data_IF_541704783792
#
_entry.id   IF_541704783792
#
_cell.length_a   1.000
_cell.length_b   1.000
_cell.length_c   1.000
_cell.angle_alpha   90.00
_cell.angle_beta   90.00
_cell.angle_gamma   90.00
#
_symmetry.space_group_name_H-M   'P 1'
#
loop_
_entity.id
_entity.type
_entity.pdbx_description
1 polymer ?
#
# COMPACT_ATOMS: atom_id res chain seq x y z
N UNK A 1 -4.22 -17.75 -1.06
CA UNK A 1 -4.29 -17.09 0.12
C UNK A 1 -5.24 -17.33 1.04
N UNK A 2 -6.37 -17.62 0.91
CA UNK A 2 -7.16 -18.46 1.72
C UNK A 2 -7.03 -20.23 2.18
N UNK A 3 -7.06 -20.44 0.92
CA UNK A 3 -6.85 -21.67 1.20
C UNK A 3 -5.56 -21.90 1.60
N UNK A 4 -4.15 -22.14 0.93
CA UNK A 4 -2.80 -22.28 1.47
C UNK A 4 -2.15 -21.85 2.44
N UNK A 5 -2.81 -20.10 2.96
CA UNK A 5 -2.35 -19.08 3.69
C UNK A 5 -3.19 -19.40 4.60
N UNK A 6 -4.39 -20.10 4.49
CA UNK A 6 -5.58 -19.97 5.44
C UNK A 6 -5.92 -18.74 5.87
N UNK A 7 -5.86 -17.75 5.20
CA UNK A 7 -6.14 -15.98 5.37
C UNK A 7 -7.50 -16.23 5.33
N UNK A 8 -8.58 -15.90 6.28
CA UNK A 8 -9.72 -14.82 6.14
C UNK A 8 -9.76 -13.81 5.21
N UNK A 9 -10.99 -14.18 4.57
CA UNK A 9 -11.48 -12.97 3.65
C UNK A 9 -10.98 -11.33 4.19
N UNK A 10 -10.29 -10.39 3.24
CA UNK A 10 -10.52 -9.34 4.65
C UNK A 10 -12.16 -8.40 4.20
N UNK A 11 -12.68 -7.74 5.45
CA UNK A 11 -13.47 -7.01 4.91
C UNK A 11 -13.47 -5.50 4.36
N UNK A 12 -12.09 -5.05 4.44
CA UNK A 12 -11.68 -3.87 3.48
C UNK A 12 -10.14 -4.27 2.93
N UNK A 13 -10.07 -3.88 1.63
CA UNK A 13 -7.88 -3.81 1.44
C UNK A 13 -7.41 -2.08 1.14
N UNK A 14 -6.91 -2.35 2.00
CA UNK A 14 -6.44 -1.18 1.81
C UNK A 14 -4.69 -1.59 1.20
N UNK A 15 -4.55 -0.33 0.30
CA UNK A 15 -3.84 -0.54 -0.46
C UNK A 15 -2.61 1.12 -0.78
N UNK A 16 -1.85 0.50 0.03
CA UNK A 16 -0.88 1.97 0.21
C UNK A 16 0.41 1.74 -0.76
N UNK A 17 0.64 3.56 -1.50
CA UNK A 17 1.22 3.59 -2.41
C UNK A 17 2.20 4.63 -1.69
N UNK A 18 2.94 5.43 -2.57
CA UNK A 18 3.93 6.71 -1.66
C UNK A 18 5.49 6.20 -2.38
N UNK A 19 6.22 7.34 -1.53
CA UNK A 19 7.73 7.46 -2.13
C UNK A 19 8.38 5.94 -2.44
N UNK A 20 9.00 5.87 -3.29
CA UNK A 20 9.88 4.29 -3.30
C UNK A 20 11.19 4.66 -2.47
N UNK A 21 11.63 5.69 -2.30
CA UNK A 21 13.75 6.59 -2.10
C UNK A 21 12.78 6.72 -0.46
N UNK A 22 13.64 6.86 0.64
CA UNK A 22 13.76 6.79 1.78
C UNK A 22 13.42 8.36 1.62
N UNK A 23 12.37 9.19 2.40
CA UNK A 23 12.18 10.09 3.14
C UNK A 23 11.56 10.20 4.70
N UNK A 24 11.49 11.29 5.38
CA UNK A 24 11.05 11.84 6.64
C UNK A 24 9.47 12.23 6.74
N UNK A 25 9.18 11.82 7.25
CA UNK A 25 7.95 12.78 7.89
C UNK A 25 7.72 13.24 8.80
N UNK A 26 7.03 14.80 9.27
CA UNK A 26 6.64 15.25 10.43
C UNK A 26 6.83 14.64 11.54
N UNK A 27 6.92 14.71 12.61
CA UNK A 27 6.58 13.62 13.43
C UNK A 27 5.18 13.52 14.20
N UNK A 28 4.36 14.66 13.77
CA UNK A 28 3.17 14.65 13.96
C UNK A 28 1.90 14.03 12.84
N UNK A 29 2.84 14.19 11.41
CA UNK A 29 2.29 13.33 10.53
C UNK A 29 2.33 11.72 10.19
N UNK A 30 3.59 11.45 10.81
CA UNK A 30 3.97 10.18 10.94
C UNK A 30 3.09 9.41 12.09
N UNK A 31 2.98 10.20 13.46
CA UNK A 31 2.16 9.71 14.46
C UNK A 31 0.37 9.72 13.71
N UNK A 32 -0.02 10.49 13.07
CA UNK A 32 -1.50 10.68 12.47
C UNK A 32 -1.29 9.37 11.72
N UNK A 33 -0.62 9.25 10.76
CA UNK A 33 -0.30 8.12 9.67
C UNK A 33 -0.42 6.89 10.12
N UNK A 34 0.34 6.80 10.78
CA UNK A 34 0.98 5.41 11.48
C UNK A 34 -0.24 4.83 12.56
N UNK A 35 -0.97 5.42 13.45
CA UNK A 35 -1.71 4.99 14.20
C UNK A 35 -3.64 4.74 13.59
N UNK A 36 -3.65 5.88 12.60
CA UNK A 36 -4.69 5.60 12.00
C UNK A 36 -4.87 4.71 10.73
N UNK A 37 -3.63 3.76 10.10
CA UNK A 37 -3.05 2.87 9.51
C UNK A 37 -3.75 1.71 10.09
N UNK A 38 -3.44 1.87 11.19
CA UNK A 38 -3.36 0.33 12.34
C UNK A 38 -4.91 0.40 12.88
N UNK A 39 -5.15 1.14 13.11
CA UNK A 39 -6.73 1.34 14.00
C UNK A 39 -7.62 0.78 12.84
N UNK A 40 -7.27 1.54 11.56
CA UNK A 40 -8.40 1.38 10.56
C UNK A 40 -8.23 -0.34 10.07
N UNK A 41 -6.86 -0.97 10.17
CA UNK A 41 -6.87 -2.61 9.66
C UNK A 41 -7.45 -3.27 11.26
N UNK A 42 -6.98 -3.02 12.28
CA UNK A 42 -7.67 -3.39 13.34
C UNK A 42 -9.33 -3.61 13.44
N UNK A 43 -9.56 -2.29 13.13
CA UNK A 43 -11.34 -2.21 13.73
C UNK A 43 -12.10 -2.76 12.41
N UNK A 44 -11.51 -2.73 10.80
CA UNK A 44 -12.27 -3.59 10.24
C UNK A 44 -11.86 -5.11 9.68
N UNK A 45 -11.04 -5.19 10.38
CA UNK A 45 -9.72 -7.09 9.81
C UNK A 45 -9.70 -6.45 8.30
N UNK A 46 -9.12 -5.62 8.09
CA UNK A 46 -8.41 -5.42 6.69
C UNK A 46 -7.47 -5.87 6.19
N UNK A 47 -6.93 -6.75 5.05
CA UNK A 47 -5.42 -6.56 5.01
C UNK A 47 -4.97 -5.52 4.33
N UNK A 48 -3.62 -5.27 4.25
CA UNK A 48 -3.30 -3.92 3.95
C UNK A 48 -2.00 -4.69 3.06
N UNK A 49 -1.77 -3.91 1.49
CA UNK A 49 -1.39 -4.16 0.51
C UNK A 49 -0.05 -3.00 0.18
N UNK A 50 1.09 -3.91 0.45
CA UNK A 50 2.10 -2.45 -0.14
C UNK A 50 3.29 -3.28 -0.89
N UNK A 51 4.55 -2.40 -1.34
CA UNK A 51 5.37 -2.88 -1.93
C UNK A 51 6.52 -3.64 -1.52
N UNK A 52 6.24 -3.98 -0.21
CA UNK A 52 7.33 -4.91 0.32
C UNK A 52 8.25 -5.27 0.69
N UNK A 53 8.99 -3.91 -0.31
CA UNK A 53 10.39 -3.95 0.46
C UNK A 53 11.34 -2.70 1.56
N UNK A 54 11.84 -2.80 1.96
CA UNK A 54 12.10 -1.81 2.89
C UNK A 54 12.54 -0.36 2.56
N UNK A 55 12.23 0.41 1.99
CA UNK A 55 12.47 1.50 1.29
C UNK A 55 10.81 2.74 1.65
N UNK A 56 11.52 3.47 1.41
CA UNK A 56 10.27 4.65 1.07
C UNK A 56 9.05 4.68 2.41
N UNK A 57 7.84 5.08 1.45
CA UNK A 57 6.70 4.35 2.38
C UNK A 57 6.54 2.97 3.22
N UNK A 58 7.19 2.45 2.85
CA UNK A 58 7.10 1.02 3.56
C UNK A 58 7.96 0.89 4.53
N UNK A 59 8.85 1.68 4.70
CA UNK A 59 9.63 1.90 6.12
C UNK A 59 8.69 2.30 7.31
N UNK A 60 7.66 3.02 6.80
CA UNK A 60 7.04 4.01 7.55
C UNK A 60 6.05 3.06 7.74
N UNK A 61 4.57 2.38 7.33
CA UNK A 61 4.16 1.21 7.40
C UNK A 61 4.94 0.07 8.16
N UNK A 62 5.84 -0.15 7.95
CA UNK A 62 6.59 -1.32 8.82
C UNK A 62 6.80 -0.46 10.53
N UNK A 63 7.43 0.62 10.60
CA UNK A 63 7.50 1.26 11.58
C UNK A 63 5.99 1.57 12.63
N UNK A 64 5.31 1.41 11.52
CA UNK A 64 4.00 2.19 12.63
C UNK A 64 3.08 0.54 13.10
N UNK A 65 3.51 -1.08 12.23
CA UNK A 65 3.49 -2.27 12.62
C UNK A 65 4.34 -2.55 13.92
N UNK A 66 5.44 -2.54 13.93
CA UNK A 66 6.25 -2.71 14.84
C UNK A 66 5.80 -1.87 15.98
N UNK A 67 5.41 -0.59 16.00
CA UNK A 67 4.94 -0.32 17.48
C UNK A 67 3.67 -0.90 17.69
N UNK A 68 2.72 -0.94 16.86
CA UNK A 68 1.47 -1.85 17.24
C UNK A 68 1.44 -3.18 17.80
N UNK A 69 2.97 -3.94 17.56
CA UNK A 69 3.51 -5.47 17.34
C UNK A 69 3.66 -5.84 19.30
N UNK A 70 4.64 -4.23 19.47
CA UNK A 70 4.92 -4.10 21.25
C UNK A 70 3.78 -3.75 21.74
N UNK A 71 2.57 -3.42 21.83
CA UNK A 71 1.53 -2.79 22.24
C UNK A 71 0.34 -3.70 22.88
N UNK A 72 0.19 -4.62 21.58
CA UNK A 72 -0.92 -5.35 21.05
C UNK A 72 -0.56 -6.68 20.60
N UNK A 73 -1.24 -7.76 20.86
CA UNK A 73 -1.54 -8.93 20.35
C UNK A 73 -2.07 -9.01 19.47
N UNK A 74 -2.83 -8.08 18.82
CA UNK A 74 -3.80 -8.23 17.36
C UNK A 74 -2.71 -8.49 16.28
N UNK A 75 -2.95 -9.27 15.46
CA UNK A 75 -2.15 -9.29 14.28
C UNK A 75 -2.65 -8.95 12.66
N UNK A 76 -2.01 -8.25 12.15
CA UNK A 76 -2.58 -6.88 11.04
C UNK A 76 -2.14 -8.37 9.69
N UNK A 77 -2.55 -8.32 9.07
CA UNK A 77 -2.51 -9.15 7.97
C UNK A 77 -2.05 -7.99 6.62
N UNK A 78 -0.45 -8.00 6.85
CA UNK A 78 0.06 -7.44 5.94
C UNK A 78 1.18 -7.88 4.81
N UNK A 79 0.61 -8.00 3.12
CA UNK A 79 1.05 -8.46 2.44
C UNK A 79 1.92 -7.47 1.55
N UNK A 80 3.34 -7.83 1.45
CA UNK A 80 4.03 -7.11 0.16
C UNK A 80 4.40 -7.64 -0.74
N UNK A 81 4.41 -6.97 -1.82
CA UNK A 81 3.82 -7.41 -3.43
C UNK A 81 5.40 -6.79 -4.21
N UNK A 82 6.24 -7.68 -4.13
CA UNK A 82 7.78 -6.95 -4.62
C UNK A 82 8.12 -7.34 -5.75
N UNK A 83 8.93 -6.89 -6.59
CA UNK A 83 9.37 -7.58 -7.80
C UNK A 83 10.82 -8.55 -7.43
N UNK A 84 10.83 -9.36 -8.04
CA UNK A 84 11.43 -10.56 -7.69
C UNK A 84 12.87 -10.17 -7.78
N UNK A 85 12.97 -9.51 -8.63
CA UNK A 85 15.24 -9.15 -9.34
C UNK A 85 15.30 -8.37 -8.60
N UNK A 86 14.34 -7.42 -7.39
CA UNK A 86 15.40 -6.59 -6.64
C UNK A 86 15.69 -6.49 -4.83
N UNK A 87 14.98 -8.53 -5.21
CA UNK A 87 15.04 -8.66 -3.91
C UNK A 87 16.91 -9.14 -3.31
N UNK A 88 17.21 -8.41 -2.50
CA UNK A 88 18.83 -8.71 -1.98
C UNK A 88 18.63 -9.86 -1.65
N UNK A 89 19.66 -11.02 -1.79
CA UNK A 89 19.98 -12.70 -1.23
C UNK A 89 18.67 -13.41 -2.01
N UNK A 90 18.18 -13.07 -3.02
CA UNK A 90 17.19 -13.66 -3.25
C UNK A 90 17.39 -15.27 -3.46
N UNK A 91 18.34 -15.42 -4.38
CA UNK A 91 19.03 -16.68 -3.68
C UNK A 91 18.50 -17.60 -2.72
N UNK A 92 18.58 -17.24 -1.75
CA UNK A 92 18.44 -17.93 0.04
C UNK A 92 17.00 -18.27 -0.23
N UNK A 93 16.22 -17.81 -1.00
CA UNK A 93 14.73 -18.10 -1.25
C UNK A 93 14.55 -19.22 -2.27
N UNK A 94 15.32 -19.45 -2.75
CA UNK A 94 15.21 -20.61 -4.04
C UNK A 94 15.21 -22.14 -3.33
N UNK A 95 14.02 -22.38 -3.82
CA UNK A 95 13.58 -23.97 -3.27
C UNK A 95 12.39 -24.31 -3.84
N UNK A 96 12.20 -25.79 -4.11
CA UNK A 96 10.68 -26.07 -3.73
C UNK A 96 10.29 -26.99 -2.70
N UNK A 97 9.50 -26.85 -2.50
CA UNK A 97 8.54 -27.39 -1.24
C UNK A 97 9.29 -27.12 0.42
N UNK A 98 10.36 -26.36 0.59
CA UNK A 98 10.96 -25.60 1.67
C UNK A 98 11.07 -24.61 2.42
N UNK A 99 11.20 -25.04 3.46
CA UNK A 99 11.41 -23.57 3.98
C UNK A 99 12.72 -23.12 4.80
N UNK A 100 12.81 -21.84 3.65
CA UNK A 100 14.84 -21.19 3.72
C UNK A 100 14.30 -19.55 4.76
N UNK A 101 15.04 -19.50 5.64
CA UNK A 101 15.25 -18.45 6.41
C UNK A 101 15.72 -17.23 5.16
N UNK A 102 15.35 -16.08 5.05
CA UNK A 102 16.13 -14.94 4.81
C UNK A 102 16.46 -14.00 6.12
N UNK A 103 17.63 -13.74 6.02
CA UNK A 103 18.57 -13.27 6.77
C UNK A 103 19.24 -12.42 5.93
N UNK A 104 18.92 -10.80 5.91
CA UNK A 104 19.61 -10.43 4.70
C UNK A 104 19.58 -9.00 5.74
N UNK A 105 21.20 -8.17 5.08
CA UNK A 105 21.06 -6.53 6.01
C UNK A 105 21.63 -5.89 4.77
N UNK A 106 20.80 -4.46 5.11
CA UNK A 106 20.60 -3.69 3.99
C UNK A 106 22.22 -3.07 3.43
N UNK A 107 22.98 -3.39 2.10
CA UNK A 107 24.27 -2.85 1.67
C UNK A 107 23.84 -1.45 0.91
N UNK A 108 24.33 -0.81 1.85
CA UNK A 108 24.52 0.55 1.02
C UNK A 108 25.15 0.32 -0.23
N UNK A 109 25.87 -0.49 -0.79
CA UNK A 109 26.69 -0.52 -2.28
C UNK A 109 25.70 -1.18 -3.10
N UNK A 110 24.65 -1.86 -2.43
CA UNK A 110 23.83 -2.47 -3.32
C UNK A 110 22.71 -2.09 -4.23
N UNK A 111 22.50 -2.17 -5.46
CA UNK A 111 21.32 -1.82 -6.46
C UNK A 111 19.72 -2.20 -5.78
N UNK A 112 19.77 -3.35 -5.30
CA UNK A 112 18.92 -4.44 -4.75
C UNK A 112 18.58 -3.82 -3.44
N UNK A 113 17.48 -3.89 -2.82
CA UNK A 113 16.55 -3.96 -1.49
C UNK A 113 16.20 -5.37 -0.85
N UNK A 114 16.05 -4.77 0.73
CA UNK A 114 15.53 -5.88 1.44
C UNK A 114 14.36 -5.76 1.66
N UNK A 115 13.62 -6.95 1.86
CA UNK A 115 12.21 -7.05 2.18
C UNK A 115 11.89 -6.74 3.81
N UNK A 116 11.10 -5.77 3.85
CA UNK A 116 11.11 -5.29 5.26
C UNK A 116 9.81 -6.88 6.25
N UNK A 117 10.85 -6.56 7.38
CA UNK A 117 10.87 -7.66 8.15
C UNK A 117 9.54 -7.56 8.78
N UNK A 118 8.52 -6.83 8.98
CA UNK A 118 7.37 -5.93 9.85
C UNK A 118 5.90 -6.79 8.97
N UNK A 119 6.44 -7.20 7.67
CA UNK A 119 5.04 -7.76 6.69
C UNK A 119 4.96 -9.01 7.15
N UNK A 120 3.59 -9.67 7.15
CA UNK A 120 3.13 -11.09 7.20
C UNK A 120 3.19 -12.08 6.30
N UNK A 121 3.32 -11.61 4.91
CA UNK A 121 3.34 -12.38 3.77
C UNK A 121 4.03 -11.87 2.59
N UNK A 122 4.43 -12.44 1.82
CA UNK A 122 5.07 -11.73 0.61
C UNK A 122 4.82 -12.41 -0.28
N UNK A 123 4.39 -12.27 -1.59
CA UNK A 123 4.25 -11.92 -3.01
C UNK A 123 5.39 -11.21 -4.04
N UNK A 124 6.35 -12.69 -4.52
CA UNK A 124 7.52 -11.76 -5.13
C UNK A 124 7.34 -12.25 -7.33
N UNK A 125 6.87 -11.07 -7.49
CA UNK A 125 6.31 -10.71 -8.96
C UNK A 125 7.59 -10.88 -9.65
N UNK A 126 7.76 -12.09 -10.65
CA UNK A 126 9.11 -12.11 -11.22
C UNK A 126 8.60 -12.07 -12.80
N UNK A 127 9.18 -11.53 -13.61
CA UNK A 127 8.99 -11.21 -15.04
C UNK A 127 11.27 -11.48 -15.75
N UNK A 128 11.96 -11.87 -15.16
CA UNK A 128 12.96 -12.05 -15.94
C UNK A 128 13.96 -11.57 -16.26
N UNK A 129 13.49 -9.93 -15.32
CA UNK A 129 14.58 -8.97 -15.15
C UNK A 129 15.29 -8.77 -13.89
N UNK A 130 16.50 -8.34 -13.89
CA UNK A 130 17.09 -8.25 -12.51
C UNK A 130 17.35 -6.62 -12.24
N UNK A 131 16.83 -6.08 -10.94
CA UNK A 131 17.42 -4.60 -10.16
C UNK A 131 16.40 -3.87 -11.23
N UNK A 132 15.23 -4.37 -11.72
CA UNK A 132 14.19 -3.20 -12.60
C UNK A 132 12.44 -3.65 -11.64
N UNK A 133 12.17 -2.37 -11.08
CA UNK A 133 10.70 -2.43 -10.48
C UNK A 133 9.83 -2.95 -12.18
N UNK A 134 8.27 -3.19 -11.69
CA UNK A 134 7.29 -2.98 -12.29
C UNK A 134 7.09 -4.58 -12.70
N UNK A 135 7.48 -5.05 -12.47
CA UNK A 135 6.68 -6.67 -12.39
C UNK A 135 5.62 -7.17 -11.15
N UNK A 136 5.33 -6.50 -10.03
CA UNK A 136 4.46 -6.30 -9.79
C UNK A 136 2.93 -5.11 -9.89
N UNK A 137 3.40 -4.82 -11.00
CA UNK A 137 2.43 -3.37 -11.19
C UNK A 137 1.03 -4.07 -11.45
N UNK A 138 1.19 -4.92 -12.72
CA UNK A 138 -0.13 -5.60 -12.90
C UNK A 138 -0.65 -6.54 -12.43
N UNK A 139 0.54 -7.49 -11.86
CA UNK A 139 -0.21 -8.11 -10.43
C UNK A 139 -0.94 -7.85 -9.75
N UNK A 140 -0.47 -6.91 -9.03
CA UNK A 140 -0.91 -6.00 -7.82
C UNK A 140 -2.32 -5.47 -8.58
N UNK A 141 -2.52 -4.75 -9.04
CA UNK A 141 -4.09 -3.95 -10.05
C UNK A 141 -4.81 -5.29 -10.01
N UNK A 142 -4.68 -6.51 -10.90
CA UNK A 142 -4.96 -7.84 -11.04
C UNK A 142 -5.75 -8.24 -9.73
N UNK A 143 -5.01 -8.23 -8.75
CA UNK A 143 -4.94 -9.14 -7.21
C UNK A 143 -6.26 -8.59 -7.08
N UNK A 144 -5.87 -6.98 -6.57
CA UNK A 144 -6.90 -6.15 -5.99
C UNK A 144 -8.29 -6.20 -6.54
N UNK A 145 -8.21 -6.44 -7.77
CA UNK A 145 -9.96 -6.31 -8.22
C UNK A 145 -10.24 -7.72 -8.50
N UNK A 146 -9.52 -8.92 -8.77
CA UNK A 146 -9.90 -9.84 -8.02
C UNK A 146 -10.50 -10.04 -6.70
N UNK A 147 -9.71 -9.00 -5.65
CA UNK A 147 -10.17 -9.69 -4.14
C UNK A 147 -11.63 -8.57 -3.90
N UNK A 148 -12.02 -7.70 -5.04
CA UNK A 148 -12.63 -6.26 -4.67
C UNK A 148 -14.09 -7.15 -4.93
N UNK A 149 -13.68 -8.46 -6.87
CA UNK A 149 -14.97 -9.23 -6.62
C UNK A 149 -15.39 -10.61 -5.87
N UNK A 150 -14.86 -10.83 -4.79
CA UNK A 150 -14.83 -11.46 -3.68
C UNK A 150 -16.33 -11.16 -2.75
N UNK A 151 -16.93 -12.38 -3.02
CA UNK A 151 -18.61 -11.87 -1.43
C UNK A 151 -18.00 -12.18 -0.31
N UNK A 152 -18.01 -10.89 0.47
CA UNK A 152 -17.54 -10.98 2.54
C UNK A 152 -19.21 -10.78 2.78
N UNK A 153 -20.29 -10.18 2.10
CA UNK A 153 -21.90 -10.62 2.54
C UNK A 153 -22.38 -11.14 1.72
N UNK A 154 -22.67 -12.64 1.36
CA UNK A 154 -23.56 -12.98 0.64
C UNK A 154 -24.73 -12.96 0.21
N UNK A 155 -25.66 -12.36 1.70
CA UNK A 155 -26.73 -12.10 1.49
C UNK A 155 -27.10 -10.31 0.86
N UNK A 156 -26.47 -9.76 0.90
CA UNK A 156 -26.17 -8.17 -0.01
C UNK A 156 -25.41 -8.54 -1.48
N UNK A 157 -24.72 -9.48 -1.68
CA UNK A 157 -23.37 -9.55 -2.67
C UNK A 157 -22.64 -8.51 -2.92
N UNK A 158 -22.28 -8.14 -1.42
CA UNK A 158 -21.31 -7.00 -1.14
C UNK A 158 -19.57 -7.46 -1.62
N UNK A 159 -19.04 -6.83 -2.73
CA UNK A 159 -17.53 -7.11 -2.43
C UNK A 159 -16.86 -6.68 -1.41
N UNK A 160 -15.55 -6.92 -1.80
CA UNK A 160 -14.42 -6.59 -0.56
C UNK A 160 -14.38 -4.79 -0.97
N UNK A 161 -14.35 -3.75 -0.21
CA UNK A 161 -13.97 -2.71 -0.73
C UNK A 161 -12.90 -2.51 -0.72
N UNK A 162 -12.19 -1.60 -1.57
CA UNK A 162 -10.50 -0.79 -2.02
C UNK A 162 -10.54 0.05 -1.49
N UNK A 163 -9.21 0.47 -0.90
CA UNK A 163 -9.32 1.84 -0.67
C UNK A 163 -7.21 2.24 -1.28
N UNK A 164 -7.10 2.99 -1.74
CA UNK A 164 -5.69 3.59 -1.99
C UNK A 164 -5.42 4.52 -0.88
N UNK A 165 -4.18 4.36 -0.19
CA UNK A 165 -3.52 5.11 0.46
C UNK A 165 -2.07 5.87 0.07
N UNK A 166 -2.59 6.95 0.35
CA UNK A 166 -0.47 7.89 -0.70
C UNK A 166 -0.37 8.67 0.25
N UNK A 167 1.08 8.42 1.02
CA UNK A 167 1.74 8.96 0.83
C UNK A 167 3.09 9.74 0.12
N UNK A 168 3.29 10.62 0.30
CA UNK A 168 4.35 11.37 -0.67
C UNK A 168 4.39 10.69 -2.13
N UNK A 169 5.30 10.49 -2.75
CA UNK A 169 5.47 9.61 -4.09
C UNK A 169 5.76 10.63 -5.40
N UNK A 170 6.28 9.97 -6.16
CA UNK A 170 6.92 10.56 -7.52
C UNK A 170 5.75 10.70 -8.43
N UNK A 171 6.21 10.85 -10.04
CA UNK A 171 4.80 11.11 -10.90
C UNK A 171 4.02 9.89 -11.02
N UNK A 172 4.96 8.77 -11.05
CA UNK A 172 4.39 7.44 -11.26
C UNK A 172 3.16 7.28 -10.13
N UNK A 173 3.53 7.44 -8.98
CA UNK A 173 1.66 7.72 -8.07
C UNK A 173 0.70 8.85 -8.58
N UNK A 174 1.06 9.83 -9.07
CA UNK A 174 0.02 10.48 -9.94
C UNK A 174 -0.80 9.61 -11.11
N UNK A 175 -0.03 8.36 -11.80
CA UNK A 175 -0.49 7.61 -12.70
C UNK A 175 -1.23 6.38 -12.21
N UNK A 176 -0.94 6.11 -11.01
CA UNK A 176 -1.42 4.99 -10.09
C UNK A 176 -2.92 5.37 -9.75
N UNK A 177 -2.82 6.94 -9.43
CA UNK A 177 -4.10 7.64 -8.75
C UNK A 177 -5.18 7.46 -9.64
N UNK A 178 -4.89 8.16 -10.71
CA UNK A 178 -5.39 8.37 -12.41
C UNK A 178 -5.80 6.97 -12.62
N UNK A 179 -5.57 5.91 -12.61
CA UNK A 179 -5.89 4.71 -13.01
C UNK A 179 -7.12 3.80 -12.07
N UNK A 180 -6.55 4.31 -10.45
CA UNK A 180 -7.73 3.94 -9.49
C UNK A 180 -9.14 4.33 -9.80
N UNK A 181 -8.73 5.62 -10.07
CA UNK A 181 -10.37 6.52 -10.18
C UNK A 181 -10.91 6.45 -11.11
N UNK A 182 -9.99 5.81 -12.47
CA UNK A 182 -11.08 5.28 -13.89
C UNK A 182 -11.04 4.12 -13.86
N UNK A 183 -11.05 3.34 -12.66
CA UNK A 183 -11.85 2.21 -12.53
C UNK A 183 -13.35 1.76 -12.18
N UNK A 184 -14.01 1.18 -12.83
CA UNK A 184 -15.76 0.97 -12.29
C UNK A 184 -16.05 -0.20 -11.58
N UNK A 185 -16.49 0.24 -10.41
CA UNK A 185 -16.38 2.03 -9.32
C UNK A 185 -14.90 2.61 -9.70
N UNK A 186 -15.14 3.53 -9.35
CA UNK A 186 -13.64 4.02 -8.74
C UNK A 186 -13.45 3.44 -7.64
N UNK A 187 -11.83 3.33 -7.99
CA UNK A 187 -11.48 2.57 -6.19
C UNK A 187 -11.19 4.40 -5.41
N UNK A 188 -11.88 4.93 -4.31
CA UNK A 188 -11.46 5.98 -3.25
C UNK A 188 -9.89 5.78 -2.78
N UNK A 189 -9.71 7.35 -3.03
CA UNK A 189 -8.30 7.10 -2.82
C UNK A 189 -7.70 8.26 -1.66
N UNK A 190 -7.28 7.91 -0.28
CA UNK A 190 -6.88 8.51 0.45
C UNK A 190 -5.32 9.23 0.21
N UNK A 191 -5.11 10.40 0.26
CA UNK A 191 -3.94 11.74 0.08
C UNK A 191 -3.76 12.02 1.38
N UNK A 192 -2.09 11.62 2.07
CA UNK A 192 -1.67 12.29 2.85
C UNK A 192 -1.24 13.51 2.86
N UNK A 193 -1.45 14.27 3.11
CA UNK A 193 -1.61 15.84 2.87
C UNK A 193 -0.32 16.48 3.82
N UNK A 194 0.78 17.35 3.18
CA UNK A 194 1.94 17.39 3.82
C UNK A 194 3.17 16.44 4.19
N UNK A 195 2.69 14.77 2.80
CA UNK A 195 4.00 14.03 3.37
C UNK A 195 4.79 14.37 1.94
N UNK A 196 4.43 14.96 1.31
CA UNK A 196 5.51 15.73 0.34
C UNK A 196 5.47 15.46 -1.68
N UNK A 197 5.83 16.12 -2.50
CA UNK A 197 5.90 15.88 -3.43
C UNK A 197 4.18 15.64 -4.22
N UNK A 198 4.64 14.23 -4.96
CA UNK A 198 2.94 14.64 -5.56
C UNK A 198 1.81 13.68 -4.77
N UNK A 199 1.84 13.81 -3.22
CA UNK A 199 0.90 13.60 -2.27
C UNK A 199 0.29 15.12 -2.20
N UNK A 200 1.05 16.54 -1.92
CA UNK A 200 0.87 17.58 -1.80
C UNK A 200 0.48 18.10 -2.82
N UNK A 201 0.82 17.88 -4.25
CA UNK A 201 0.37 18.24 -5.28
C UNK A 201 -1.13 17.86 -5.63
N UNK A 202 -1.57 16.17 -5.70
CA UNK A 202 -2.77 15.83 -5.39
C UNK A 202 -3.25 16.56 -4.15
N UNK A 203 -3.38 17.00 -3.55
CA UNK A 203 -4.07 17.37 -1.78
C UNK A 203 -3.94 18.64 -2.14
N UNK A 204 -3.50 19.59 -3.04
CA UNK A 204 -3.34 21.26 -3.36
C UNK A 204 -4.59 21.43 -4.71
N UNK A 205 -4.32 20.56 -5.53
CA UNK A 205 -5.36 20.15 -6.35
C UNK A 205 -6.70 20.04 -6.25
N UNK A 206 -6.99 19.17 -5.19
CA UNK A 206 -8.34 19.28 -4.64
C UNK A 206 -8.84 19.97 -4.32
N UNK A 207 -7.32 20.95 -3.15
CA UNK A 207 -8.45 21.66 -2.26
C UNK A 207 -8.60 22.81 -2.94
N UNK A 208 -7.91 23.51 -4.31
CA UNK A 208 -8.30 24.29 -4.86
C UNK A 208 -9.01 24.21 -6.01
N UNK A 209 -9.73 23.24 -6.12
CA UNK A 209 -10.56 22.49 -7.51
C UNK A 209 -11.94 23.14 -7.17
N UNK A 210 -12.42 23.77 -5.68
CA UNK A 210 -13.30 24.17 -5.23
C UNK A 210 -13.65 25.71 -5.20
N UNK A 211 -12.46 26.26 -5.25
CA UNK A 211 -12.53 28.03 -4.79
C UNK A 211 -12.51 28.57 -6.38
N UNK A 212 -12.22 28.25 -7.38
CA UNK A 212 -12.95 28.84 -8.43
C UNK A 212 -12.31 28.22 -10.01
N UNK A 213 -13.68 28.37 -11.01
CA UNK A 213 -13.59 27.81 -12.05
C UNK A 213 -14.34 26.94 -12.51
N UNK A 214 -15.66 26.31 -13.51
CA UNK A 214 -16.13 25.82 -14.40
C UNK A 214 -15.16 24.61 -15.20
N UNK A 215 -14.87 23.77 -14.70
CA UNK A 215 -14.61 22.59 -14.90
C UNK A 215 -15.71 21.21 -15.25
N UNK A 216 -16.51 21.00 -16.35
CA UNK A 216 -17.86 20.11 -16.18
C UNK A 216 -18.14 19.16 -15.02
N UNK A 217 -19.47 19.82 -14.37
CA UNK A 217 -20.16 18.74 -13.51
C UNK A 217 -20.73 17.80 -14.33
N UNK A 218 -19.81 17.05 -14.81
CA UNK A 218 -20.05 15.09 -15.44
C UNK A 218 -18.79 14.41 -14.64
N UNK A 219 -19.85 13.77 -13.45
CA UNK A 219 -19.25 12.82 -13.09
C UNK A 219 -18.11 12.41 -12.46
N UNK A 220 -17.56 12.77 -11.66
CA UNK A 220 -16.70 12.53 -10.77
C UNK A 220 -17.55 12.49 -8.86
N UNK A 221 -18.02 11.78 -8.75
CA UNK A 221 -18.79 11.27 -7.34
C UNK A 221 -17.30 10.91 -6.79
N UNK A 222 -17.17 11.85 -5.30
CA UNK A 222 -15.87 11.89 -4.84
C UNK A 222 -15.10 11.33 -4.27
N UNK A 223 -14.20 10.62 -4.79
CA UNK A 223 -13.05 9.50 -4.47
C UNK A 223 -12.06 10.08 -3.87
N UNK A 224 -11.88 11.14 -3.28
CA UNK A 224 -10.75 11.49 -3.02
C UNK A 224 -11.18 12.00 -1.50
N UNK A 225 -10.09 11.34 -0.26
CA UNK A 225 -10.35 12.12 0.68
C UNK A 225 -8.75 12.60 1.61
N UNK A 226 -8.82 13.53 2.69
CA UNK A 226 -7.42 14.22 2.55
C UNK A 226 -7.01 13.78 4.11
N UNK A 227 -5.75 13.57 4.55
CA UNK A 227 -5.56 12.86 5.96
C UNK A 227 -4.27 14.00 6.18
N UNK A 228 -4.49 15.21 7.08
CA UNK A 228 -4.21 16.40 7.22
C UNK A 228 -3.49 15.86 8.72
N UNK A 229 -2.00 16.86 9.02
CA UNK A 229 -2.22 17.18 10.54
C UNK A 229 -2.46 17.70 11.48
N UNK A 230 -3.50 18.86 10.62
CA UNK A 230 -4.79 19.52 11.60
C UNK A 230 -6.11 18.46 11.51
N UNK A 231 -6.13 18.26 12.47
CA UNK A 231 -6.96 17.67 12.92
C UNK A 231 -8.43 18.84 13.15
N UNK A 232 -9.81 19.57 12.57
CA UNK A 232 -10.54 19.95 12.90
C UNK A 232 -11.43 18.81 14.27
#
# INVERSE_FOLDING_TARGET
MTKEWQLELPKLLISVHGGLQNFELQPKLKQVFGKGLIKAAMTTGAWIFTGGVNTGVIRHVGDALKDHASKSRGKICTIGIAPWGIVENQEDLIGRDVVRPYQTMSNPMSKLTVLNSMHSHFILADNGTTGKYGAEVKLRRQLEKHISLQKINTRIGQGVPVVALIVEGGPNVISIVLEYLRDTPPVPVVVCDGSGRASDILAFGHKYSEEGGIFYKKHVKTGFCLVTSEGK
#
